data_IF_652602598281
#
_entry.id   IF_652602598281
#
_cell.length_a   1.000
_cell.length_b   1.000
_cell.length_c   1.000
_cell.angle_alpha   90.00
_cell.angle_beta   90.00
_cell.angle_gamma   90.00
#
_symmetry.space_group_name_H-M   'P 1'
#
loop_
_entity.id
_entity.type
_entity.pdbx_description
1 polymer ?
#
# COMPACT_ATOMS: atom_id res chain seq x y z
N UNK A 1 -26.38 60.44 53.13
CA UNK A 1 -25.40 59.10 53.50
C UNK A 1 -25.96 57.90 52.20
N UNK A 2 -24.77 56.66 52.11
CA UNK A 2 -24.80 56.41 50.82
C UNK A 2 -25.62 55.49 50.12
N UNK A 3 -25.75 54.88 49.19
CA UNK A 3 -24.94 54.29 48.37
C UNK A 3 -24.67 54.77 46.43
N UNK A 4 -23.56 54.47 45.94
CA UNK A 4 -22.71 54.46 44.47
C UNK A 4 -23.35 53.66 44.14
N UNK A 5 -24.33 53.57 43.13
CA UNK A 5 -24.73 52.03 42.01
C UNK A 5 -23.58 51.93 41.47
N UNK A 6 -22.67 50.54 41.10
CA UNK A 6 -21.75 50.17 40.51
C UNK A 6 -22.29 49.66 39.54
N UNK A 7 -22.22 50.12 38.33
CA UNK A 7 -22.14 49.21 36.88
C UNK A 7 -20.99 47.86 36.76
N UNK A 8 -21.88 46.98 36.28
CA UNK A 8 -20.77 45.84 35.40
C UNK A 8 -21.18 46.18 33.92
N UNK A 9 -20.09 46.77 33.41
CA UNK A 9 -19.54 46.23 32.23
C UNK A 9 -19.67 44.71 31.44
N UNK A 10 -20.31 44.17 31.05
CA UNK A 10 -20.61 42.98 30.11
C UNK A 10 -19.44 43.07 29.04
N UNK A 11 -17.79 42.97 29.44
CA UNK A 11 -16.96 42.62 28.19
C UNK A 11 -17.38 41.14 27.78
N UNK A 12 -18.46 41.10 26.95
CA UNK A 12 -18.46 40.07 25.60
C UNK A 12 -16.41 39.76 25.02
N UNK A 13 -16.77 38.36 25.52
CA UNK A 13 -15.58 37.77 25.42
C UNK A 13 -15.87 37.14 24.06
N UNK A 14 -14.98 37.85 23.10
CA UNK A 14 -15.24 37.64 21.51
C UNK A 14 -14.19 36.43 21.08
N UNK A 15 -14.67 35.06 21.20
CA UNK A 15 -13.94 34.38 21.20
C UNK A 15 -13.90 33.80 19.52
N UNK A 16 -12.75 34.18 19.02
CA UNK A 16 -12.35 34.31 17.70
C UNK A 16 -11.93 32.44 17.92
N UNK A 17 -12.41 31.69 17.40
CA UNK A 17 -12.16 30.35 17.07
C UNK A 17 -11.50 30.89 15.58
N UNK A 18 -9.34 30.63 16.35
CA UNK A 18 -8.80 29.97 15.04
C UNK A 18 -8.95 28.94 14.73
N UNK A 19 -9.67 28.71 13.45
CA UNK A 19 -9.94 27.47 12.59
C UNK A 19 -8.38 27.23 12.48
N UNK A 20 -7.80 25.83 13.13
CA UNK A 20 -6.49 25.70 13.10
C UNK A 20 -6.36 24.44 11.78
N UNK A 21 -5.51 25.50 10.58
CA UNK A 21 -5.29 25.27 9.41
C UNK A 21 -4.35 23.61 9.87
N UNK A 22 -4.52 22.74 10.22
CA UNK A 22 -3.70 21.35 10.49
C UNK A 22 -3.22 20.94 9.39
N UNK A 23 -2.17 20.79 9.13
CA UNK A 23 -1.40 20.25 7.88
C UNK A 23 -2.43 18.50 7.47
N UNK A 24 -2.75 18.43 6.36
CA UNK A 24 -2.74 17.13 6.14
C UNK A 24 -1.49 16.23 5.98
N UNK A 25 -1.81 15.43 7.19
CA UNK A 25 -0.78 14.13 7.46
C UNK A 25 -1.58 13.02 6.48
N UNK A 26 -0.82 12.88 5.90
CA UNK A 26 -0.92 11.46 4.79
C UNK A 26 -1.64 10.33 5.72
N UNK A 27 -1.63 9.21 5.17
CA UNK A 27 -2.17 7.46 5.71
C UNK A 27 -0.77 7.53 6.78
N UNK A 28 -0.88 6.80 8.29
CA UNK A 28 0.16 6.82 8.86
C UNK A 28 0.86 5.67 8.06
N UNK A 29 2.19 5.66 8.89
CA UNK A 29 2.41 4.21 8.20
C UNK A 29 2.08 2.68 8.95
N UNK A 30 2.42 1.85 7.86
CA UNK A 30 1.55 0.19 8.73
C UNK A 30 3.13 -0.65 8.36
N UNK A 31 2.43 -1.16 9.62
CA UNK A 31 3.31 -2.72 9.51
C UNK A 31 3.33 -3.82 8.70
N UNK A 32 4.24 -4.75 7.99
CA UNK A 32 4.51 -5.63 7.98
C UNK A 32 4.64 -6.89 8.71
N UNK A 33 5.07 -6.84 9.95
CA UNK A 33 5.35 -7.86 10.87
C UNK A 33 5.48 -9.26 10.82
N UNK A 34 3.85 -9.28 10.40
CA UNK A 34 3.49 -11.09 10.21
C UNK A 34 3.86 -11.48 9.26
N UNK A 35 3.80 -10.53 7.95
CA UNK A 35 4.27 -11.46 6.83
C UNK A 35 6.27 -11.22 6.76
N UNK A 36 7.04 -10.46 7.16
CA UNK A 36 8.45 -10.31 7.58
C UNK A 36 8.60 -11.45 8.22
N UNK A 37 8.10 -12.53 9.43
CA UNK A 37 8.28 -13.67 9.46
C UNK A 37 8.82 -14.61 8.87
N UNK A 38 8.50 -14.61 7.74
CA UNK A 38 8.32 -15.64 6.71
C UNK A 38 8.97 -15.42 5.38
N UNK A 39 9.06 -14.04 5.12
CA UNK A 39 9.37 -12.90 4.11
C UNK A 39 10.17 -11.80 4.33
N UNK A 40 11.22 -12.47 5.08
CA UNK A 40 11.99 -10.77 6.02
C UNK A 40 13.07 -10.19 4.93
N UNK A 41 13.29 -10.50 3.78
CA UNK A 41 13.37 -10.09 2.39
C UNK A 41 12.66 -8.86 1.86
N UNK A 42 12.17 -8.73 2.40
CA UNK A 42 11.16 -7.49 1.85
C UNK A 42 11.11 -6.71 3.07
N UNK A 43 11.64 -6.72 3.82
CA UNK A 43 11.64 -5.37 5.10
C UNK A 43 12.38 -4.24 4.74
N UNK A 44 13.89 -4.66 3.97
CA UNK A 44 14.60 -3.63 2.99
C UNK A 44 13.79 -3.32 1.73
N UNK A 45 12.67 -4.24 1.12
CA UNK A 45 12.69 -4.26 -0.56
C UNK A 45 12.20 -2.83 -0.43
N UNK A 46 12.41 -2.06 -2.05
CA UNK A 46 12.25 -0.46 -2.22
C UNK A 46 10.72 -0.43 -2.28
N UNK A 47 9.85 -1.67 -2.87
CA UNK A 47 8.56 -1.19 -3.22
C UNK A 47 7.86 -1.78 -1.71
N UNK A 48 8.39 -2.26 -1.12
CA UNK A 48 7.71 -2.70 0.10
C UNK A 48 7.83 -1.66 1.42
N UNK A 49 8.80 -1.06 1.19
CA UNK A 49 9.04 -0.08 2.49
C UNK A 49 8.59 1.24 2.19
N UNK A 50 8.56 1.50 1.09
CA UNK A 50 7.96 3.31 0.44
C UNK A 50 6.62 2.87 0.61
N UNK A 51 5.69 1.50 0.34
CA UNK A 51 4.48 1.61 0.00
C UNK A 51 3.99 1.84 1.84
N UNK A 52 5.21 0.93 2.90
CA UNK A 52 4.64 0.77 3.86
C UNK A 52 4.47 2.30 4.51
N UNK A 53 5.64 3.23 4.45
CA UNK A 53 5.42 4.45 4.53
C UNK A 53 4.48 5.42 4.85
N UNK A 54 3.15 4.79 3.41
CA UNK A 54 2.21 5.53 2.60
C UNK A 54 1.16 4.64 3.26
N UNK A 55 0.89 3.80 4.58
CA UNK A 55 -0.09 3.05 5.03
C UNK A 55 -0.34 2.04 4.18
N UNK A 56 0.21 1.71 3.04
CA UNK A 56 0.17 0.47 2.44
C UNK A 56 0.77 -0.77 2.51
N UNK A 57 0.33 -1.77 3.52
CA UNK A 57 1.20 -2.46 3.78
C UNK A 57 0.52 -3.74 2.99
N UNK A 58 1.46 -5.12 3.35
CA UNK A 58 1.63 -6.64 2.26
C UNK A 58 -0.24 -6.84 1.97
N UNK A 59 -0.90 -6.75 2.69
CA UNK A 59 -2.19 -7.41 2.88
C UNK A 59 -3.16 -6.45 1.66
N UNK A 60 -2.65 -5.02 1.61
CA UNK A 60 -3.89 -4.22 0.66
C UNK A 60 -3.79 -4.86 -0.84
N UNK A 61 -2.70 -5.63 -0.99
CA UNK A 61 -2.25 -6.47 -2.56
C UNK A 61 -2.03 -7.83 -2.57
N UNK A 62 -1.94 -8.51 -1.19
CA UNK A 62 -1.98 -10.17 -1.39
C UNK A 62 -3.17 -10.86 -0.23
N UNK A 63 -4.41 -9.48 0.02
CA UNK A 63 -5.24 -9.82 0.86
C UNK A 63 -4.70 -10.57 2.50
N UNK A 64 -5.85 -10.37 2.85
CA UNK A 64 -5.33 -10.75 4.20
C UNK A 64 -4.79 -12.04 4.88
N UNK A 65 -4.74 -13.06 4.07
CA UNK A 65 -3.38 -14.26 3.83
C UNK A 65 -3.53 -14.70 4.84
N UNK A 66 -4.56 -15.22 6.30
CA UNK A 66 -4.44 -15.59 7.32
C UNK A 66 -4.25 -16.95 7.26
N UNK A 67 -4.96 -17.77 6.40
CA UNK A 67 -4.44 -19.52 6.16
C UNK A 67 -3.70 -19.54 5.72
N UNK A 68 -2.73 -18.44 4.94
CA UNK A 68 -1.37 -18.50 4.11
C UNK A 68 -0.26 -18.59 5.50
N UNK A 69 -0.30 -17.22 6.27
CA UNK A 69 0.31 -16.88 7.23
C UNK A 69 0.50 -18.16 8.52
N UNK A 70 -0.61 -19.09 8.77
CA UNK A 70 -0.89 -20.62 9.39
C UNK A 70 -0.50 -21.48 8.96
N UNK A 71 0.18 -21.90 7.43
CA UNK A 71 0.63 -22.68 7.07
C UNK A 71 2.09 -22.98 7.13
N UNK A 72 2.51 -23.57 7.88
CA UNK A 72 3.84 -23.77 7.90
C UNK A 72 4.30 -24.90 7.15
N UNK A 73 3.48 -25.64 6.43
CA UNK A 73 3.92 -26.54 5.15
C UNK A 73 4.33 -25.37 4.00
N UNK A 74 3.87 -24.58 4.36
CA UNK A 74 3.60 -23.39 2.89
C UNK A 74 2.86 -24.18 1.59
N UNK A 75 1.91 -24.47 1.93
CA UNK A 75 0.97 -25.38 0.86
C UNK A 75 -0.04 -24.85 0.34
N UNK A 76 -0.47 -23.27 1.17
CA UNK A 76 -1.64 -22.42 0.94
C UNK A 76 -0.99 -21.09 0.07
N UNK A 77 -1.34 -20.85 -0.40
CA UNK A 77 -1.21 -19.79 -1.40
C UNK A 77 -1.64 -18.12 -0.75
N UNK A 78 -0.99 -17.25 -0.99
CA UNK A 78 -1.52 -15.80 -0.41
C UNK A 78 -3.02 -15.66 -1.11
N UNK A 79 -3.63 -14.96 -0.04
CA UNK A 79 -4.98 -14.79 -0.69
C UNK A 79 -5.05 -14.17 -2.16
N UNK A 80 -4.39 -12.94 -2.15
CA UNK A 80 -4.11 -12.39 -4.24
C UNK A 80 -2.71 -12.95 -4.50
N UNK A 81 -2.80 -13.86 -5.86
CA UNK A 81 -1.53 -14.08 -6.15
C UNK A 81 -1.44 -13.15 -8.05
N UNK A 82 -0.84 -12.23 -8.19
CA UNK A 82 -0.71 -11.90 -9.46
C UNK A 82 -0.21 -12.21 -10.82
N UNK A 83 -0.78 -13.31 -11.93
CA UNK A 83 -0.32 -13.28 -12.72
C UNK A 83 -0.11 -12.03 -13.60
N UNK A 84 1.03 -12.77 -14.79
CA UNK A 84 1.61 -10.95 -15.22
C UNK A 84 0.57 -10.09 -15.77
N UNK A 85 -0.21 -10.61 -16.30
CA UNK A 85 -1.27 -9.85 -16.99
C UNK A 85 -2.17 -9.14 -15.95
N UNK A 86 -2.09 -9.11 -14.33
CA UNK A 86 -2.73 -8.49 -13.90
C UNK A 86 -1.55 -7.87 -13.11
N UNK A 87 -0.39 -8.00 -13.01
CA UNK A 87 0.46 -6.82 -12.21
C UNK A 87 0.29 -5.16 -12.84
N UNK A 88 0.13 -4.90 -13.82
CA UNK A 88 -0.22 -3.50 -14.47
C UNK A 88 -1.53 -2.92 -13.57
N UNK A 89 -2.84 -3.60 -13.72
CA UNK A 89 -3.66 -2.87 -13.32
C UNK A 89 -3.65 -2.66 -11.91
N UNK A 90 -3.14 -4.08 -10.83
CA UNK A 90 -3.00 -3.83 -9.88
C UNK A 90 -2.41 -2.16 -9.28
N UNK A 91 -1.51 -2.27 -9.58
CA UNK A 91 -0.98 -0.56 -9.54
C UNK A 91 -1.20 0.69 -10.02
N UNK A 92 -2.57 0.54 -11.01
CA UNK A 92 -3.48 1.43 -11.28
C UNK A 92 -4.49 1.73 -10.04
N UNK A 93 -4.94 0.67 -9.48
CA UNK A 93 -5.62 0.78 -8.46
C UNK A 93 -5.59 2.15 -7.54
N UNK A 94 -4.10 2.01 -7.18
CA UNK A 94 -3.74 3.73 -6.95
C UNK A 94 -2.75 4.66 -7.43
N UNK A 95 -2.02 4.66 -8.48
CA UNK A 95 -1.58 4.85 -9.12
C UNK A 95 -2.10 5.24 -10.59
N UNK A 96 -2.94 6.48 -11.03
CA UNK A 96 -3.77 6.72 -12.12
C UNK A 96 -2.65 6.59 -13.37
N UNK A 97 -2.91 5.89 -14.53
CA UNK A 97 -2.61 5.56 -16.11
C UNK A 97 -2.77 7.04 -15.88
N UNK A 98 -3.49 8.47 -16.14
CA UNK A 98 -2.99 9.67 -16.46
C UNK A 98 -1.58 10.11 -15.44
N UNK A 99 -1.39 9.78 -14.62
CA UNK A 99 -0.59 10.61 -14.09
C UNK A 99 1.50 9.50 -14.73
N UNK A 100 0.45 8.09 -14.35
CA UNK A 100 2.24 7.84 -15.00
C UNK A 100 2.46 7.75 -16.20
N UNK A 101 1.83 7.60 -17.02
CA UNK A 101 1.67 8.67 -18.76
C UNK A 101 2.78 9.66 -18.67
N UNK A 102 2.43 10.87 -17.53
CA UNK A 102 3.58 12.06 -17.81
C UNK A 102 5.17 11.29 -18.18
N UNK A 103 5.58 10.08 -17.77
CA UNK A 103 7.01 9.66 -18.38
C UNK A 103 6.41 9.18 -19.73
N UNK A 104 7.51 9.30 -20.60
CA UNK A 104 7.39 9.09 -21.99
C UNK A 104 8.05 7.04 -21.91
N UNK A 105 8.69 6.81 -20.63
CA UNK A 105 8.65 5.03 -20.59
C UNK A 105 7.67 4.57 -20.07
N UNK A 106 6.96 5.23 -19.56
CA UNK A 106 5.86 4.88 -19.14
C UNK A 106 4.76 4.23 -20.41
N UNK A 107 4.82 5.69 -21.25
CA UNK A 107 3.85 5.50 -22.20
C UNK A 107 4.06 4.25 -22.50
N UNK A 108 5.22 3.63 -22.96
CA UNK A 108 5.79 2.49 -23.60
C UNK A 108 5.06 1.44 -23.15
N UNK A 109 5.03 1.64 -22.07
CA UNK A 109 4.87 -0.14 -20.96
C UNK A 109 3.35 0.05 -21.06
N UNK A 110 2.70 1.08 -20.94
CA UNK A 110 0.98 1.26 -21.13
C UNK A 110 0.66 1.12 -22.06
N UNK A 111 0.69 0.92 -23.30
CA UNK A 111 0.44 1.07 -24.68
C UNK A 111 -0.28 -0.44 -24.54
N UNK A 112 -1.00 -0.78 -25.39
CA UNK A 112 -1.81 -2.28 -25.26
C UNK A 112 -1.07 -3.50 -26.09
N UNK A 113 -0.12 -3.22 -26.17
CA UNK A 113 0.69 -3.94 -27.07
C UNK A 113 1.71 -4.21 -26.46
N UNK A 114 1.98 -3.54 -25.26
CA UNK A 114 3.26 -3.81 -24.70
C UNK A 114 3.65 -5.44 -23.99
N UNK A 115 5.08 -5.63 -24.32
CA UNK A 115 5.12 -6.96 -23.92
C UNK A 115 4.92 -7.02 -22.26
N UNK A 116 3.86 -8.33 -21.46
CA UNK A 116 3.64 -8.56 -20.66
C UNK A 116 5.15 -8.80 -19.84
N UNK A 117 6.35 -8.83 -20.43
CA UNK A 117 7.66 -8.74 -19.39
C UNK A 117 8.38 -7.75 -18.60
N UNK A 118 7.43 -6.88 -19.22
CA UNK A 118 8.17 -5.52 -18.91
C UNK A 118 6.96 -4.98 -17.56
N UNK A 119 7.53 -5.32 -16.18
CA UNK A 119 6.43 -4.68 -14.98
C UNK A 119 7.19 -3.62 -14.59
N UNK A 120 5.96 -3.35 -13.54
CA UNK A 120 6.53 -1.91 -13.09
C UNK A 120 7.53 -2.72 -11.61
N UNK A 121 7.33 -3.62 -11.25
CA UNK A 121 8.92 -4.22 -10.42
C UNK A 121 9.62 -4.52 -11.34
N UNK A 122 10.02 -4.81 -12.25
CA UNK A 122 11.14 -4.71 -12.49
C UNK A 122 12.24 -3.52 -12.72
N UNK A 123 11.59 -2.39 -12.62
CA UNK A 123 12.15 -1.21 -12.72
C UNK A 123 12.25 -0.41 -11.16
N UNK A 124 10.82 -0.94 -10.47
CA UNK A 124 10.47 0.16 -9.05
C UNK A 124 10.87 -1.21 -7.93
N UNK A 125 11.27 -1.79 -7.93
CA UNK A 125 11.39 -2.84 -6.79
C UNK A 125 11.64 -4.45 -7.32
N UNK A 126 12.62 -4.87 -6.32
CA UNK A 126 12.85 -6.39 -6.32
C UNK A 126 11.22 -7.40 -6.07
N UNK A 127 10.38 -7.29 -6.16
CA UNK A 127 9.45 -7.90 -5.28
C UNK A 127 9.22 -8.76 -6.11
N UNK A 128 10.08 -9.70 -5.89
CA UNK A 128 9.78 -11.44 -6.26
C UNK A 128 11.03 -12.18 -5.52
N UNK A 129 9.91 -13.41 -4.69
CA UNK A 129 11.43 -14.16 -4.26
C UNK A 129 11.95 -14.73 -5.08
N UNK A 130 13.26 -15.10 -5.04
CA UNK A 130 14.78 -15.31 -5.81
C UNK A 130 14.44 -16.69 -5.96
N UNK A 131 13.95 -17.49 -4.95
CA UNK A 131 13.80 -19.14 -4.91
C UNK A 131 12.55 -19.58 -4.03
N UNK A 132 11.68 -20.52 -4.86
CA UNK A 132 9.88 -20.83 -4.30
C UNK A 132 10.42 -22.97 -4.40
N UNK A 133 10.25 -22.86 -3.22
CA UNK A 133 10.29 -24.38 -3.41
C UNK A 133 8.78 -24.99 -3.51
N UNK A 134 7.58 -23.96 -2.91
CA UNK A 134 6.41 -23.99 -3.19
C UNK A 134 6.08 -23.37 -4.36
N UNK A 135 5.38 -24.18 -5.07
CA UNK A 135 4.35 -23.10 -6.60
C UNK A 135 3.04 -23.31 -6.54
N UNK A 136 2.39 -21.94 -7.23
CA UNK A 136 1.02 -22.33 -7.47
C UNK A 136 0.73 -21.55 -8.70
N UNK A 137 -0.26 -22.14 -9.06
CA UNK A 137 -0.87 -21.33 -10.27
C UNK A 137 -1.47 -19.73 -9.81
N UNK A 138 -1.05 -18.69 -10.33
CA UNK A 138 -1.22 -17.76 -10.13
C UNK A 138 -2.69 -17.42 -10.26
N UNK A 139 -3.80 -18.06 -11.07
CA UNK A 139 -4.88 -17.52 -11.33
C UNK A 139 -5.91 -18.16 -10.25
N UNK A 140 -5.62 -19.37 -10.15
CA UNK A 140 -6.17 -20.31 -9.43
C UNK A 140 -5.99 -20.41 -7.77
N UNK A 141 -4.90 -20.29 -7.78
CA UNK A 141 -4.54 -19.75 -5.87
C UNK A 141 -3.85 -22.18 -5.84
N UNK A 142 -4.38 -23.18 -6.71
CA UNK A 142 -4.10 -24.09 -7.06
C UNK A 142 -2.91 -24.48 -6.82
N UNK A 143 -2.69 -25.22 -5.76
CA UNK A 143 -0.74 -25.62 -5.74
C UNK A 143 -0.36 -26.66 -6.84
N UNK A 144 0.77 -26.08 -7.36
CA UNK A 144 1.53 -27.03 -8.64
C UNK A 144 2.24 -28.08 -8.37
N UNK A 145 2.14 -29.06 -9.30
CA UNK A 145 3.19 -30.63 -9.03
C UNK A 145 4.67 -29.59 -8.70
N UNK A 146 5.73 -30.48 -7.90
CA UNK A 146 6.89 -30.09 -7.77
C UNK A 146 7.79 -30.79 -9.06
N UNK A 147 8.05 -29.68 -9.70
CA UNK A 147 9.02 -30.29 -11.01
C UNK A 147 9.85 -30.47 -10.70
#
# INVERSE_FOLDING_TARGET
MKPRLWLPLLAGALLLAAASCLPFRGPAPVSNDRCHVCHLNYSDEKLAVTHARHGIGCERCHGPSDDHCGSESHEIAPDILYPLDKVKPACMQCHPKAQLARQDIHCLILAPDAPLTKTCTGCHGAHRLPRRTVRWDKATRKLLPTS
#
